data_IF_241853858651
#
_entry.id   IF_241853858651
#
_cell.length_a   1.000
_cell.length_b   1.000
_cell.length_c   1.000
_cell.angle_alpha   90.00
_cell.angle_beta   90.00
_cell.angle_gamma   90.00
#
_symmetry.space_group_name_H-M   'P 1'
#
loop_
_entity.id
_entity.type
_entity.pdbx_description
1 polymer ?
#
# COMPACT_ATOMS: atom_id res chain seq x y z
N UNK A 1 -4.52 43.38 0.26
CA UNK A 1 -3.66 42.15 -0.46
C UNK A 1 -4.15 41.07 0.89
N UNK A 2 -4.43 39.42 -0.18
CA UNK A 2 -5.37 38.66 0.28
C UNK A 2 -3.92 37.60 0.06
N UNK A 3 -3.34 37.56 0.96
CA UNK A 3 -2.69 36.13 1.22
C UNK A 3 -3.11 34.97 1.28
N UNK A 4 -2.47 34.43 0.19
CA UNK A 4 -3.23 32.69 -0.28
C UNK A 4 -2.55 31.63 0.91
N UNK A 5 -3.00 32.10 2.11
CA UNK A 5 -2.47 30.96 3.04
C UNK A 5 -2.28 28.92 2.16
N UNK A 6 -1.41 28.66 1.81
CA UNK A 6 -1.28 27.15 1.16
C UNK A 6 -1.14 26.91 1.95
N UNK A 7 -2.26 25.32 2.53
CA UNK A 7 -2.19 24.28 3.32
C UNK A 7 -1.59 23.44 2.52
N UNK A 8 -0.41 22.92 3.06
CA UNK A 8 0.35 21.77 2.65
C UNK A 8 -0.57 20.92 2.76
N UNK A 9 -1.22 20.23 2.09
CA UNK A 9 -2.23 18.71 2.68
C UNK A 9 -1.23 17.56 2.17
N UNK A 10 -0.71 16.75 3.53
CA UNK A 10 0.18 15.58 3.38
C UNK A 10 -0.57 14.36 2.35
N UNK A 11 -0.12 14.27 1.19
CA UNK A 11 -0.32 13.85 -0.03
C UNK A 11 0.34 12.87 -0.51
N UNK A 12 0.20 11.72 -1.29
CA UNK A 12 1.32 10.94 -2.02
C UNK A 12 0.12 10.17 -2.48
N UNK A 13 0.88 8.70 -2.62
CA UNK A 13 0.31 7.71 -3.86
C UNK A 13 0.94 6.66 -3.67
N UNK A 14 -0.09 5.26 -3.26
CA UNK A 14 0.70 4.04 -3.40
C UNK A 14 0.51 3.37 -4.87
N UNK A 15 1.45 2.72 -5.45
CA UNK A 15 1.70 2.13 -6.38
C UNK A 15 2.03 0.66 -6.29
N UNK A 16 1.49 -0.65 -6.63
CA UNK A 16 1.37 -1.97 -6.87
C UNK A 16 2.20 -2.67 -8.23
N UNK A 17 2.93 -2.76 -8.19
CA UNK A 17 3.58 -3.98 -8.75
C UNK A 17 3.35 -5.01 -8.67
N UNK A 18 2.76 -5.76 -9.83
CA UNK A 18 1.99 -6.90 -9.34
C UNK A 18 1.89 -7.95 -10.57
N UNK A 19 2.18 -9.50 -10.66
CA UNK A 19 2.35 -10.10 -11.20
C UNK A 19 2.16 -11.54 -11.31
N UNK A 20 1.69 -12.29 -12.00
CA UNK A 20 1.28 -13.93 -11.91
C UNK A 20 2.84 -14.10 -11.34
N UNK A 21 2.71 -15.19 -10.51
CA UNK A 21 3.93 -16.36 -10.23
C UNK A 21 3.62 -17.55 -9.95
N UNK A 22 3.90 -18.46 -10.37
CA UNK A 22 3.04 -19.79 -10.36
C UNK A 22 1.66 -19.81 -10.03
N UNK A 23 0.85 -20.56 -8.97
CA UNK A 23 -0.27 -20.72 -9.20
C UNK A 23 -0.73 -19.16 -8.41
N UNK A 24 -0.10 -18.03 -7.90
CA UNK A 24 -0.75 -16.75 -7.27
C UNK A 24 0.00 -15.89 -7.73
N UNK A 25 0.40 -14.56 -6.36
CA UNK A 25 0.89 -13.24 -7.40
C UNK A 25 2.03 -13.08 -6.27
N UNK A 26 2.96 -12.38 -6.90
CA UNK A 26 4.02 -11.59 -6.24
C UNK A 26 3.45 -10.02 -6.32
N UNK A 27 3.37 -9.35 -5.81
CA UNK A 27 3.08 -8.28 -5.52
C UNK A 27 4.15 -7.32 -4.68
N UNK A 28 4.07 -6.16 -5.15
CA UNK A 28 5.05 -5.25 -4.35
C UNK A 28 4.59 -3.87 -4.43
N UNK A 29 4.24 -3.36 -3.68
CA UNK A 29 4.06 -2.06 -3.23
C UNK A 29 4.78 -1.20 -2.72
N UNK A 30 4.95 0.25 -3.43
CA UNK A 30 5.55 1.35 -3.54
C UNK A 30 4.97 2.51 -3.11
N UNK A 31 5.76 3.59 -2.35
CA UNK A 31 5.09 4.48 -2.07
C UNK A 31 5.80 6.18 -2.65
N UNK A 32 5.39 7.12 -3.29
CA UNK A 32 5.34 7.98 -3.50
C UNK A 32 4.64 9.05 -2.88
N UNK A 33 6.13 9.87 -2.00
CA UNK A 33 5.28 11.00 -1.20
C UNK A 33 5.67 12.28 -2.35
N UNK A 34 4.30 13.40 -1.57
CA UNK A 34 4.28 14.78 -1.68
C UNK A 34 5.97 15.72 -1.84
N UNK A 35 5.90 15.80 -0.48
CA UNK A 35 6.86 16.15 0.90
C UNK A 35 7.67 15.20 1.52
N UNK A 36 9.10 15.19 1.75
CA UNK A 36 9.39 14.57 2.40
C UNK A 36 8.91 14.42 4.18
N UNK A 37 9.16 13.30 4.61
CA UNK A 37 8.18 12.94 5.91
C UNK A 37 9.09 11.58 6.35
N UNK A 38 9.03 12.23 7.97
CA UNK A 38 8.95 10.65 8.78
C UNK A 38 7.70 9.66 9.13
N UNK A 39 7.44 8.98 7.77
CA UNK A 39 6.10 8.61 7.60
C UNK A 39 6.22 6.96 8.58
N UNK A 40 4.80 6.46 8.96
CA UNK A 40 3.97 5.67 9.54
C UNK A 40 3.85 4.90 8.36
N UNK A 41 3.92 3.68 7.91
CA UNK A 41 3.31 2.56 7.02
C UNK A 41 3.21 1.63 7.42
N UNK A 42 1.52 1.60 7.19
CA UNK A 42 0.87 0.27 7.80
C UNK A 42 0.11 -0.70 6.39
N UNK A 43 0.72 -1.80 6.52
CA UNK A 43 0.31 -2.79 5.58
C UNK A 43 -0.54 -3.93 6.03
N UNK A 44 -1.59 -4.23 5.68
CA UNK A 44 -2.74 -5.41 5.80
C UNK A 44 -3.12 -5.67 4.31
N UNK A 45 -2.27 -7.02 4.56
CA UNK A 45 -3.34 -8.36 3.61
C UNK A 45 -4.40 -8.98 4.49
N UNK A 46 -5.46 -9.02 3.64
CA UNK A 46 -6.88 -10.32 4.03
C UNK A 46 -6.85 -11.20 2.78
N UNK A 47 -6.47 -12.15 2.90
CA UNK A 47 -6.85 -13.27 2.13
C UNK A 47 -8.07 -13.90 2.86
N UNK A 48 -9.28 -14.48 2.03
CA UNK A 48 -10.24 -15.32 2.30
C UNK A 48 -10.65 -16.29 1.60
N UNK A 49 -10.70 -17.63 1.51
CA UNK A 49 -10.98 -18.77 0.90
C UNK A 49 -11.42 -19.70 1.42
N UNK A 50 -11.80 -20.73 0.35
CA UNK A 50 -12.13 -22.13 0.65
C UNK A 50 -11.54 -23.00 1.93
N UNK A 51 -9.87 -22.53 2.15
CA UNK A 51 -9.43 -23.04 3.74
C UNK A 51 -9.41 -21.88 4.89
N UNK A 52 -9.93 -21.16 4.91
CA UNK A 52 -10.58 -20.17 5.90
C UNK A 52 -9.57 -18.50 5.20
N UNK A 53 -9.75 -17.66 6.73
CA UNK A 53 -9.05 -16.40 6.66
C UNK A 53 -7.35 -16.46 7.17
N UNK A 54 -7.11 -15.46 6.42
CA UNK A 54 -5.56 -14.75 6.54
C UNK A 54 -5.54 -13.47 6.83
N UNK A 55 -5.28 -12.73 8.35
CA UNK A 55 -5.30 -11.73 8.01
C UNK A 55 -3.53 -11.33 8.19
N UNK A 56 -2.68 -10.48 7.84
CA UNK A 56 -1.50 -10.34 7.85
C UNK A 56 -0.83 -8.70 8.51
N UNK A 57 -0.62 -8.11 9.62
CA UNK A 57 -0.66 -6.82 9.64
C UNK A 57 0.61 -6.41 9.82
N UNK A 58 1.20 -5.25 9.47
CA UNK A 58 2.57 -5.28 8.96
C UNK A 58 2.45 -3.37 9.27
N UNK A 59 3.84 -2.86 10.28
CA UNK A 59 4.14 -1.43 10.88
C UNK A 59 5.13 -1.38 10.36
N UNK A 60 5.94 -0.07 10.00
CA UNK A 60 6.87 -0.21 9.57
C UNK A 60 6.93 1.97 10.20
N UNK A 61 8.05 2.41 10.19
CA UNK A 61 8.31 3.88 10.10
C UNK A 61 9.60 4.23 9.29
N UNK A 62 9.46 4.74 8.36
CA UNK A 62 10.41 5.27 6.90
C UNK A 62 10.51 6.46 6.83
N UNK A 63 11.81 7.03 6.63
CA UNK A 63 12.23 8.07 6.02
C UNK A 63 11.84 8.42 4.40
N UNK A 64 11.08 8.94 4.46
CA UNK A 64 9.99 9.05 2.66
C UNK A 64 10.71 10.43 2.09
N UNK A 65 11.40 10.46 0.53
CA UNK A 65 11.77 11.81 0.23
C UNK A 65 10.71 11.93 -1.17
N UNK A 66 10.46 13.19 -1.92
CA UNK A 66 9.63 12.90 -2.70
C UNK A 66 10.03 12.41 -4.30
N UNK A 67 11.69 11.96 -4.40
CA UNK A 67 12.28 12.00 -5.42
C UNK A 67 12.40 10.63 -6.41
N UNK A 68 11.89 9.94 -5.43
CA UNK A 68 11.35 8.67 -6.45
C UNK A 68 10.65 7.89 -5.26
N UNK A 69 9.70 7.02 -6.41
CA UNK A 69 9.37 5.85 -5.57
C UNK A 69 9.69 4.58 -4.69
N UNK A 70 9.70 4.66 -3.16
CA UNK A 70 10.43 3.61 -2.35
C UNK A 70 8.90 2.66 -2.22
N UNK A 71 10.06 1.64 -2.60
CA UNK A 71 9.65 -0.31 -2.55
C UNK A 71 9.50 -0.04 -0.97
N UNK A 72 8.25 -1.21 -0.51
CA UNK A 72 8.20 -1.43 0.57
C UNK A 72 8.66 -2.82 0.95
N UNK A 73 8.00 -3.29 0.51
CA UNK A 73 7.94 -5.30 0.90
C UNK A 73 7.62 -5.92 -0.37
N UNK A 74 8.03 -7.15 -0.65
CA UNK A 74 7.21 -8.04 -1.41
C UNK A 74 6.56 -9.47 -0.98
N UNK A 75 5.39 -9.13 -1.61
CA UNK A 75 4.49 -9.95 -0.99
C UNK A 75 4.22 -11.85 -2.19
N UNK A 76 4.07 -12.47 -1.29
CA UNK A 76 4.15 -14.06 -2.72
C UNK A 76 3.20 -14.58 -2.08
N UNK A 77 1.87 -14.15 -2.59
CA UNK A 77 0.44 -14.83 -2.35
C UNK A 77 -0.18 -16.24 -3.35
N UNK A 78 -0.54 -17.02 -2.26
CA UNK A 78 -0.61 -17.63 -2.93
C UNK A 78 -2.42 -17.86 -3.18
N UNK A 79 -3.09 -17.66 -4.41
CA UNK A 79 -4.64 -17.29 -4.39
C UNK A 79 -5.47 -18.22 -5.63
N UNK A 80 -6.38 -19.29 -5.05
CA UNK A 80 -7.00 -19.85 -5.82
C UNK A 80 -8.06 -18.91 -6.53
N UNK A 81 -8.71 -19.28 -7.31
CA UNK A 81 -9.35 -18.73 -7.76
C UNK A 81 -10.71 -18.29 -7.01
N UNK A 82 -11.26 -18.69 -5.96
CA UNK A 82 -12.56 -18.31 -5.39
C UNK A 82 -12.16 -17.10 -3.74
N UNK A 83 -11.03 -16.84 -4.23
CA UNK A 83 -9.90 -16.57 -3.25
C UNK A 83 -10.51 -14.69 -3.34
N UNK A 84 -11.17 -13.94 -1.97
CA UNK A 84 -10.96 -12.65 -2.02
C UNK A 84 -9.69 -12.26 -1.32
N UNK A 85 -8.97 -11.64 -1.62
CA UNK A 85 -7.94 -11.18 -1.44
C UNK A 85 -7.37 -9.50 -1.79
N UNK A 86 -7.50 -9.19 -0.64
CA UNK A 86 -7.02 -7.27 -0.48
C UNK A 86 -5.43 -7.28 0.40
N UNK A 87 -4.84 -6.28 -0.20
CA UNK A 87 -3.55 -5.54 -0.11
C UNK A 87 -3.68 -4.61 0.26
N UNK A 88 -3.98 -4.22 1.43
CA UNK A 88 -3.94 -2.16 1.88
C UNK A 88 -2.84 -1.28 2.28
N UNK A 89 -2.47 -0.56 1.86
CA UNK A 89 -1.26 0.09 2.02
C UNK A 89 -1.85 1.48 2.89
N UNK A 90 -1.30 1.88 4.12
CA UNK A 90 -2.11 3.30 4.60
C UNK A 90 -0.56 3.86 4.94
N UNK A 91 -0.75 5.05 4.17
CA UNK A 91 0.70 5.67 4.88
C UNK A 91 0.43 7.27 5.75
N UNK A 92 1.22 7.35 6.48
CA UNK A 92 0.54 8.35 7.69
C UNK A 92 2.02 9.48 7.98
N UNK A 93 1.41 10.29 8.20
CA UNK A 93 2.80 11.39 8.96
C UNK A 93 2.55 11.31 10.31
N UNK A 94 3.60 12.25 11.00
CA UNK A 94 3.44 12.22 12.69
C UNK A 94 2.26 12.69 13.01
N UNK A 95 0.94 13.21 12.53
CA UNK A 95 -0.53 14.08 13.09
C UNK A 95 -1.45 12.57 12.46
N UNK A 96 -2.38 13.34 11.85
CA UNK A 96 -3.84 12.34 11.60
C UNK A 96 -4.17 12.17 10.00
N UNK A 97 -2.61 12.87 9.20
CA UNK A 97 -3.02 13.22 7.98
C UNK A 97 -2.72 11.57 7.19
N UNK A 98 -3.62 11.01 6.02
CA UNK A 98 -3.08 10.19 5.77
C UNK A 98 -3.56 9.30 4.40
N UNK A 99 -2.67 9.33 3.44
CA UNK A 99 -3.43 8.51 2.08
C UNK A 99 -3.33 6.64 2.40
N UNK A 100 -4.11 6.20 0.94
CA UNK A 100 -4.26 4.43 1.52
C UNK A 100 -4.26 4.12 -0.30
N UNK A 101 -3.71 3.32 -0.70
CA UNK A 101 -3.54 2.64 -1.92
C UNK A 101 -4.12 0.93 -1.50
N UNK A 102 -4.67 0.44 -2.66
CA UNK A 102 -5.40 -0.86 -2.07
C UNK A 102 -5.11 -1.56 -3.39
N UNK A 103 -5.03 -2.68 -3.07
CA UNK A 103 -5.11 -3.86 -4.59
C UNK A 103 -5.54 -4.79 -4.33
N UNK A 104 -6.03 -5.41 -5.75
CA UNK A 104 -6.72 -7.15 -5.10
C UNK A 104 -6.15 -7.91 -6.69
N UNK A 105 -6.02 -8.78 -6.53
CA UNK A 105 -5.77 -9.54 -7.97
C UNK A 105 -7.16 -9.40 -8.78
N UNK A 106 -7.01 -9.39 -10.36
CA UNK A 106 -7.39 -9.26 -11.19
C UNK A 106 -8.75 -10.69 -11.65
N UNK A 107 -9.48 -10.31 -11.41
CA UNK A 107 -10.27 -11.38 -11.29
C UNK A 107 -10.42 -12.50 -12.85
N UNK A 108 -9.60 -13.74 -12.74
CA UNK A 108 -9.94 -14.33 -13.87
C UNK A 108 -11.35 -14.73 -14.50
N UNK A 109 -11.26 -14.49 -15.62
CA UNK A 109 -12.29 -14.45 -16.39
C UNK A 109 -12.23 -15.98 -17.26
#
# INVERSE_FOLDING_TARGET
MLDLLMIAAFSGQVAFNAQPQGVGWQVTPMVTVAHPCLCRIEIELHRQGGSGSIVTHQKSVLSLSPDAPRTLSTFFLSVSADDIVTLRVTVSDSGTASFTGQWSPPQRT
#
